data_IF_107739856445
#
_entry.id   IF_107739856445
#
_cell.length_a   1.000
_cell.length_b   1.000
_cell.length_c   1.000
_cell.angle_alpha   90.00
_cell.angle_beta   90.00
_cell.angle_gamma   90.00
#
_symmetry.space_group_name_H-M   'P 1'
#
loop_
_entity.id
_entity.type
_entity.pdbx_description
1 polymer ?
#
# COMPACT_ATOMS: atom_id res chain seq x y z
N UNK A 1 -55.52 -78.04 -8.48
CA UNK A 1 -55.43 -79.03 -9.66
C UNK A 1 -53.82 -79.08 -9.60
N UNK A 2 -53.01 -80.37 -9.39
CA UNK A 2 -51.92 -81.48 -9.06
C UNK A 2 -51.86 -80.59 -7.61
N UNK A 3 -51.29 -81.82 -6.44
CA UNK A 3 -51.08 -82.76 -6.12
C UNK A 3 -49.92 -83.43 -6.45
N UNK A 4 -48.93 -83.51 -5.81
CA UNK A 4 -47.97 -84.53 -5.36
C UNK A 4 -46.62 -84.37 -6.19
N UNK A 5 -45.56 -84.87 -6.10
CA UNK A 5 -45.29 -85.89 -5.30
C UNK A 5 -43.44 -86.08 -4.81
N UNK A 6 -43.47 -86.71 -3.66
CA UNK A 6 -41.95 -87.54 -3.30
C UNK A 6 -40.77 -87.08 -3.50
N UNK A 7 -39.95 -86.85 -2.59
CA UNK A 7 -39.37 -87.80 -1.52
C UNK A 7 -38.30 -88.02 -2.24
N UNK A 8 -36.94 -87.99 -2.03
CA UNK A 8 -35.97 -88.95 -1.47
C UNK A 8 -34.56 -88.14 -0.53
N UNK A 9 -34.46 -88.38 0.57
CA UNK A 9 -33.59 -87.93 1.41
C UNK A 9 -32.20 -89.47 1.43
N UNK A 10 -31.29 -88.29 1.33
CA UNK A 10 -30.20 -89.58 2.56
C UNK A 10 -28.82 -88.59 2.32
N UNK A 11 -28.39 -87.74 3.50
CA UNK A 11 -27.21 -88.44 4.68
C UNK A 11 -26.07 -87.39 4.02
N UNK A 12 -25.01 -86.82 4.39
CA UNK A 12 -24.33 -86.36 5.81
C UNK A 12 -23.53 -85.43 6.09
N UNK A 13 -23.49 -84.32 6.88
CA UNK A 13 -22.66 -84.60 8.63
C UNK A 13 -23.43 -83.23 9.09
N UNK A 14 -23.07 -83.39 10.32
CA UNK A 14 -23.31 -82.60 11.63
C UNK A 14 -22.19 -81.68 11.64
N UNK A 15 -22.11 -80.77 12.54
CA UNK A 15 -23.19 -80.32 13.54
C UNK A 15 -23.01 -78.66 13.90
N UNK A 16 -23.60 -77.38 13.48
CA UNK A 16 -23.28 -76.27 13.45
C UNK A 16 -24.24 -75.42 14.40
N UNK A 17 -23.98 -75.33 15.98
CA UNK A 17 -24.77 -74.54 16.96
C UNK A 17 -24.96 -72.96 16.28
N UNK A 18 -25.84 -72.59 15.98
CA UNK A 18 -26.83 -71.40 15.98
C UNK A 18 -26.64 -70.75 17.40
N UNK A 19 -26.04 -69.56 17.34
CA UNK A 19 -25.96 -68.57 18.57
C UNK A 19 -26.72 -67.50 17.94
N UNK A 20 -27.55 -67.22 18.68
CA UNK A 20 -28.52 -66.02 18.25
C UNK A 20 -27.75 -64.51 17.53
N UNK A 21 -27.98 -63.69 16.53
CA UNK A 21 -27.08 -62.88 15.93
C UNK A 21 -28.39 -61.80 16.62
N UNK A 22 -27.42 -60.60 18.40
CA UNK A 22 -27.38 -59.82 18.93
C UNK A 22 -27.27 -58.94 17.91
N UNK A 23 -28.28 -57.58 17.48
CA UNK A 23 -27.69 -56.41 17.10
C UNK A 23 -27.14 -55.65 17.67
N UNK A 24 -26.07 -55.48 17.29
CA UNK A 24 -24.95 -54.60 18.01
C UNK A 24 -24.90 -52.98 17.23
N UNK A 25 -25.61 -51.79 18.24
CA UNK A 25 -25.67 -50.58 17.57
C UNK A 25 -23.76 -50.55 17.44
N UNK A 26 -23.85 -50.18 16.05
CA UNK A 26 -22.78 -49.15 15.60
C UNK A 26 -22.35 -47.67 15.89
N UNK A 27 -21.57 -47.90 16.99
CA UNK A 27 -21.44 -46.29 17.28
C UNK A 27 -20.14 -46.23 16.36
N UNK A 28 -20.01 -45.22 15.59
CA UNK A 28 -19.31 -44.37 14.58
C UNK A 28 -18.05 -43.56 15.55
N UNK A 29 -17.06 -43.82 15.73
CA UNK A 29 -16.04 -43.16 16.28
C UNK A 29 -15.83 -41.45 15.35
N UNK A 30 -16.29 -40.56 15.88
CA UNK A 30 -16.58 -39.10 15.56
C UNK A 30 -15.01 -39.13 16.00
N UNK A 31 -13.95 -38.89 15.39
CA UNK A 31 -12.25 -38.40 15.40
C UNK A 31 -12.97 -37.23 15.35
N UNK A 32 -12.91 -36.20 16.71
CA UNK A 32 -12.54 -35.27 16.71
C UNK A 32 -11.33 -34.70 16.21
N UNK A 33 -10.89 -34.36 14.84
CA UNK A 33 -9.58 -33.96 14.91
C UNK A 33 -9.55 -32.24 15.45
N UNK A 34 -9.15 -32.49 16.29
CA UNK A 34 -8.93 -31.19 17.01
C UNK A 34 -7.98 -30.50 16.07
N UNK A 35 -8.25 -29.14 15.20
CA UNK A 35 -7.16 -28.19 14.58
C UNK A 35 -6.52 -27.22 15.86
N UNK A 36 -5.63 -27.89 15.88
CA UNK A 36 -4.85 -27.17 16.74
C UNK A 36 -4.27 -26.51 15.99
N UNK A 37 -5.16 -25.06 16.36
CA UNK A 37 -4.88 -23.47 15.83
C UNK A 37 -3.52 -23.22 16.72
N UNK A 38 -2.52 -23.24 15.93
CA UNK A 38 -1.02 -23.19 16.70
C UNK A 38 -0.89 -21.26 16.47
N UNK A 39 -1.77 -21.31 17.68
CA UNK A 39 -1.26 -19.80 18.34
C UNK A 39 0.07 -19.61 18.74
N UNK A 40 0.81 -19.37 17.58
CA UNK A 40 2.13 -19.18 17.54
C UNK A 40 2.16 -17.96 18.86
N UNK A 41 3.13 -18.31 19.50
CA UNK A 41 2.77 -17.23 21.06
C UNK A 41 4.08 -16.77 20.78
N UNK A 42 3.68 -15.29 20.84
CA UNK A 42 4.87 -14.13 20.92
C UNK A 42 5.45 -14.29 22.30
N UNK A 43 6.59 -14.85 21.98
CA UNK A 43 7.81 -14.94 23.28
C UNK A 43 8.54 -14.23 22.88
N UNK A 44 8.10 -12.79 23.33
CA UNK A 44 9.07 -11.32 22.72
C UNK A 44 10.60 -11.65 23.57
N UNK A 45 11.21 -12.08 22.03
CA UNK A 45 12.75 -11.27 22.69
C UNK A 45 12.80 -9.61 22.17
N UNK A 46 13.90 -9.35 23.32
CA UNK A 46 13.01 -8.05 23.59
C UNK A 46 14.01 -6.89 22.39
N UNK A 47 14.66 -7.67 21.57
CA UNK A 47 15.15 -7.05 20.55
C UNK A 47 14.28 -6.25 19.40
N UNK A 48 14.75 -5.39 18.79
CA UNK A 48 13.96 -4.74 18.11
C UNK A 48 14.09 -5.26 16.75
N UNK A 49 12.75 -5.03 16.09
CA UNK A 49 12.38 -5.65 14.74
C UNK A 49 12.74 -4.92 13.93
N UNK A 50 13.89 -4.72 13.02
CA UNK A 50 14.60 -4.10 12.09
C UNK A 50 14.36 -4.30 10.55
N UNK A 51 13.38 -3.20 9.88
CA UNK A 51 13.38 -2.85 8.48
C UNK A 51 14.57 -2.17 8.03
N UNK A 52 15.54 -2.68 7.00
CA UNK A 52 16.94 -1.54 7.20
C UNK A 52 16.73 -2.05 5.24
N UNK A 53 17.59 -1.19 4.69
CA UNK A 53 18.34 -1.00 3.26
C UNK A 53 19.58 -0.37 3.20
N UNK A 54 20.83 -0.45 2.84
CA UNK A 54 21.45 0.18 2.70
C UNK A 54 21.80 1.76 2.95
N UNK A 55 20.90 2.07 3.06
CA UNK A 55 20.88 3.56 2.86
C UNK A 55 19.91 4.32 4.67
N UNK A 56 18.97 3.41 5.20
CA UNK A 56 18.76 3.44 6.43
C UNK A 56 17.87 2.23 6.93
N UNK A 57 17.79 2.50 8.04
CA UNK A 57 17.50 1.59 9.50
C UNK A 57 15.88 1.85 10.05
N UNK A 58 14.87 1.37 10.01
CA UNK A 58 13.58 1.72 10.88
C UNK A 58 13.59 0.23 11.92
N UNK A 59 13.71 0.60 13.49
CA UNK A 59 13.69 -0.12 14.18
C UNK A 59 12.13 0.02 14.60
N UNK A 60 11.55 -0.88 15.35
CA UNK A 60 10.57 -1.36 15.99
C UNK A 60 10.27 -2.20 17.26
N UNK A 61 9.54 -1.67 18.66
CA UNK A 61 9.97 -2.60 19.66
C UNK A 61 8.73 -3.49 19.30
N UNK A 62 9.09 -4.67 20.41
CA UNK A 62 7.88 -6.14 19.91
C UNK A 62 6.29 -5.41 20.54
N UNK A 63 6.51 -4.27 21.70
CA UNK A 63 5.40 -3.75 21.56
C UNK A 63 4.75 -2.46 20.38
N UNK A 64 5.40 -2.57 19.43
CA UNK A 64 4.84 -1.80 17.90
C UNK A 64 4.85 -0.41 18.44
N UNK A 65 6.00 -0.11 19.35
CA UNK A 65 6.77 1.12 18.99
C UNK A 65 7.89 1.91 18.10
N UNK A 66 8.13 2.93 17.67
CA UNK A 66 9.05 3.23 17.07
C UNK A 66 10.17 3.51 17.82
N UNK A 67 11.27 2.65 17.49
CA UNK A 67 12.76 2.43 18.05
C UNK A 67 13.66 3.69 17.90
N UNK A 68 13.72 3.52 16.36
CA UNK A 68 14.93 4.07 15.21
C UNK A 68 14.51 4.51 14.44
N UNK A 69 15.08 5.63 13.49
CA UNK A 69 15.19 5.59 12.28
C UNK A 69 16.55 6.00 11.76
N UNK A 70 17.22 5.60 11.13
CA UNK A 70 18.75 5.65 11.07
C UNK A 70 19.47 5.82 10.06
N UNK A 71 19.46 6.79 9.47
CA UNK A 71 20.77 7.20 8.27
C UNK A 71 22.24 6.11 8.78
N UNK A 72 22.01 5.47 7.56
CA UNK A 72 23.30 4.54 7.69
C UNK A 72 24.84 4.67 7.84
N UNK A 73 25.03 6.09 6.73
CA UNK A 73 26.16 6.44 6.14
C UNK A 73 26.33 7.22 7.86
N UNK A 74 25.97 7.98 8.16
CA UNK A 74 26.81 8.50 9.34
C UNK A 74 26.31 7.97 11.19
N UNK A 75 25.18 7.12 11.01
CA UNK A 75 24.47 6.92 12.71
C UNK A 75 23.46 7.56 13.36
N UNK A 76 23.27 8.58 12.30
CA UNK A 76 22.23 10.02 13.01
C UNK A 76 20.74 9.06 13.12
N UNK A 77 20.29 8.99 13.98
CA UNK A 77 19.05 8.59 14.81
C UNK A 77 17.78 10.32 14.27
N UNK A 78 17.05 9.76 13.19
CA UNK A 78 16.26 10.65 12.98
C UNK A 78 14.54 10.70 13.29
N UNK A 79 14.66 9.81 14.17
CA UNK A 79 13.24 9.52 15.53
C UNK A 79 13.12 10.48 16.41
N UNK A 80 12.17 11.30 16.08
CA UNK A 80 11.74 12.21 17.36
C UNK A 80 11.36 10.88 18.60
N UNK A 81 11.57 11.21 19.54
CA UNK A 81 11.05 10.92 20.83
C UNK A 81 10.99 9.04 20.99
N UNK A 82 12.01 8.85 20.67
CA UNK A 82 12.36 7.49 20.69
C UNK A 82 11.65 6.17 21.99
N UNK A 83 10.46 5.40 21.53
CA UNK A 83 9.34 4.62 22.27
C UNK A 83 8.02 5.52 22.53
N UNK A 84 7.92 6.64 22.31
CA UNK A 84 6.92 7.53 22.33
C UNK A 84 5.79 7.16 21.25
N UNK A 85 5.93 7.05 20.32
CA UNK A 85 5.31 6.75 19.08
C UNK A 85 5.10 5.08 18.42
N UNK A 86 3.18 5.50 18.69
CA UNK A 86 3.26 3.84 17.93
C UNK A 86 3.61 3.74 16.26
N UNK A 87 4.21 2.36 15.78
CA UNK A 87 4.23 2.28 14.41
C UNK A 87 3.34 2.41 13.65
N UNK A 88 2.28 1.69 14.14
CA UNK A 88 0.51 1.82 13.51
C UNK A 88 -0.45 2.26 14.64
N UNK A 89 -1.26 2.41 13.27
CA UNK A 89 -2.49 2.50 14.47
C UNK A 89 -4.03 1.81 13.51
N UNK A 90 -5.03 1.18 14.24
CA UNK A 90 -5.94 0.94 14.06
C UNK A 90 -7.38 1.51 14.35
N UNK A 91 -8.50 2.00 13.13
CA UNK A 91 -9.42 2.35 13.65
C UNK A 91 -10.43 1.62 13.49
N UNK A 92 -11.79 0.89 14.43
CA UNK A 92 -12.79 0.32 14.43
C UNK A 92 -14.07 1.04 15.52
N UNK A 93 -15.35 1.20 14.16
CA UNK A 93 -16.44 1.75 15.07
C UNK A 93 -15.81 3.05 14.89
N UNK A 94 -14.86 4.19 14.54
CA UNK A 94 -14.55 5.02 14.94
C UNK A 94 -13.23 5.54 15.92
N UNK A 95 -13.52 4.03 16.60
CA UNK A 95 -12.48 4.37 18.13
C UNK A 95 -11.01 4.01 17.46
N UNK A 96 -9.61 4.44 17.45
CA UNK A 96 -8.39 4.23 17.43
C UNK A 96 -7.27 3.75 18.07
N UNK A 97 -7.07 2.72 17.98
CA UNK A 97 -6.05 1.73 19.04
C UNK A 97 -4.61 1.81 18.32
N UNK A 98 -3.80 1.73 18.90
CA UNK A 98 -2.25 1.47 18.54
C UNK A 98 -1.99 0.31 18.60
N UNK A 99 -0.68 0.17 17.61
CA UNK A 99 -0.06 -1.21 18.23
C UNK A 99 0.65 -1.20 19.17
N UNK A 100 0.21 -2.80 19.96
CA UNK A 100 0.38 -3.19 21.23
C UNK A 100 1.59 -4.22 21.01
N UNK A 101 1.67 -4.83 19.62
CA UNK A 101 2.68 -6.29 19.54
C UNK A 101 3.08 -6.16 17.84
N UNK A 102 4.36 -6.33 18.21
CA UNK A 102 4.75 -6.40 16.80
C UNK A 102 5.49 -7.66 16.64
N UNK A 103 5.58 -8.49 15.44
CA UNK A 103 6.61 -9.65 15.26
C UNK A 103 7.31 -9.54 13.54
N UNK A 104 8.13 -9.72 13.15
CA UNK A 104 9.11 -9.56 11.86
C UNK A 104 9.56 -10.72 11.87
N UNK A 105 8.55 -11.69 10.90
CA UNK A 105 9.42 -13.26 10.58
C UNK A 105 9.47 -13.24 8.87
N UNK A 106 10.43 -13.67 8.68
CA UNK A 106 10.10 -14.04 6.83
C UNK A 106 9.81 -12.97 6.00
N UNK A 107 10.31 -11.21 6.27
CA UNK A 107 10.11 -10.44 5.73
C UNK A 107 8.39 -9.84 5.74
N UNK A 108 7.62 -10.44 6.84
CA UNK A 108 5.99 -9.78 7.20
C UNK A 108 6.53 -9.55 8.54
N UNK A 109 5.68 -8.35 8.72
CA UNK A 109 5.58 -7.43 10.37
C UNK A 109 4.31 -8.04 10.35
N UNK A 110 3.64 -8.48 11.47
CA UNK A 110 2.92 -8.95 12.25
C UNK A 110 2.41 -8.08 13.23
N UNK A 111 1.60 -7.18 13.38
CA UNK A 111 0.83 -5.92 14.18
C UNK A 111 -0.10 -6.41 14.69
N UNK A 112 -0.63 -6.18 16.08
CA UNK A 112 -1.67 -6.16 16.73
C UNK A 112 -2.10 -5.36 17.67
N UNK A 113 -3.01 -4.90 18.02
CA UNK A 113 -3.64 -3.69 17.93
C UNK A 113 -5.03 -4.13 19.36
N UNK A 114 -4.89 -3.85 20.74
CA UNK A 114 -5.29 -4.05 21.72
C UNK A 114 -4.98 -5.37 22.21
N UNK A 115 -6.54 -6.02 22.95
CA UNK A 115 -6.65 -7.05 23.32
C UNK A 115 -7.54 -7.88 22.69
N UNK A 116 -8.38 -7.36 21.42
CA UNK A 116 -9.35 -7.65 21.02
C UNK A 116 -9.21 -8.67 19.61
N UNK A 117 -8.15 -9.40 19.43
CA UNK A 117 -7.36 -10.24 18.76
C UNK A 117 -7.45 -8.93 16.70
N UNK A 118 -7.35 -7.70 16.99
CA UNK A 118 -7.33 -7.23 15.95
C UNK A 118 -5.42 -7.38 15.87
N UNK A 119 -5.54 -7.64 14.20
CA UNK A 119 -4.30 -7.93 13.29
C UNK A 119 -4.31 -7.21 11.83
N UNK A 120 -2.76 -6.96 11.70
CA UNK A 120 -2.75 -6.78 10.39
C UNK A 120 -1.38 -7.27 9.89
N UNK A 121 -1.03 -7.53 9.14
CA UNK A 121 0.20 -8.41 8.58
C UNK A 121 0.50 -7.86 6.85
N UNK A 122 1.73 -7.28 7.44
CA UNK A 122 2.43 -6.11 5.99
C UNK A 122 3.55 -7.11 5.60
N UNK A 123 3.08 -7.23 3.92
CA UNK A 123 4.81 -7.58 3.49
C UNK A 123 5.49 -6.25 3.61
N UNK A 124 7.09 -6.38 4.28
CA UNK A 124 7.97 -5.91 4.29
C UNK A 124 9.22 -5.82 2.81
N UNK A 125 9.35 -5.38 1.90
CA UNK A 125 10.31 -5.38 1.16
C UNK A 125 11.54 -4.88 1.29
N UNK A 126 12.51 -5.13 1.37
CA UNK A 126 13.65 -4.37 1.32
C UNK A 126 14.37 -4.04 -0.17
N UNK A 127 14.53 -2.81 -0.43
CA UNK A 127 15.04 -2.80 -2.23
C UNK A 127 16.05 -1.80 -1.65
N UNK A 128 17.49 -1.59 -2.87
CA UNK A 128 18.42 -0.87 -2.65
C UNK A 128 18.13 0.80 -2.04
N UNK A 129 16.91 1.48 -3.02
CA UNK A 129 16.71 2.46 -3.12
C UNK A 129 15.17 2.66 -1.52
N UNK A 130 14.59 1.92 -1.38
CA UNK A 130 13.27 2.03 -0.12
C UNK A 130 13.07 0.70 0.09
N UNK A 131 12.58 0.67 1.34
CA UNK A 131 11.72 -0.27 1.82
C UNK A 131 10.12 -0.04 1.45
N UNK A 132 9.65 -1.00 1.08
CA UNK A 132 8.10 -1.08 0.26
C UNK A 132 7.61 -1.63 1.36
N UNK A 133 6.26 -1.35 2.23
CA UNK A 133 5.21 -1.86 2.69
C UNK A 133 3.39 -2.39 2.52
N UNK A 134 3.62 -3.44 2.05
CA UNK A 134 2.56 -3.92 1.77
C UNK A 134 1.34 -4.58 2.67
N UNK A 135 0.27 -4.21 2.76
CA UNK A 135 -0.98 -4.54 3.50
C UNK A 135 -1.20 -5.71 2.72
N UNK A 136 -0.99 -7.39 3.42
CA UNK A 136 -1.44 -8.63 3.33
C UNK A 136 -2.95 -8.85 3.61
N UNK A 137 -2.63 -8.62 5.22
CA UNK A 137 -4.04 -8.80 5.20
C UNK A 137 -4.67 -7.73 6.81
N UNK A 138 -5.91 -7.94 7.08
CA UNK A 138 -6.60 -7.33 8.25
C UNK A 138 -7.57 -7.92 9.02
N UNK A 139 -7.41 -8.22 9.91
CA UNK A 139 -8.07 -9.47 10.91
C UNK A 139 -8.70 -9.18 12.07
N UNK A 140 -9.73 -9.77 12.91
CA UNK A 140 -10.17 -9.86 14.24
C UNK A 140 -11.28 -8.67 14.24
N UNK A 141 -11.69 -8.09 13.29
CA UNK A 141 -12.44 -7.26 13.45
C UNK A 141 -13.49 -6.34 12.21
N UNK A 142 -14.31 -5.50 12.11
CA UNK A 142 -14.57 -4.82 11.79
C UNK A 142 -13.87 -3.85 11.29
N UNK A 143 -12.37 -3.36 10.17
CA UNK A 143 -11.79 -2.35 10.41
C UNK A 143 -12.33 -1.11 9.53
N UNK A 144 -12.16 -0.14 10.09
CA UNK A 144 -12.74 0.92 9.40
C UNK A 144 -11.17 1.60 8.30
N UNK A 145 -10.29 1.77 9.31
CA UNK A 145 -9.04 2.09 8.54
C UNK A 145 -7.31 1.67 9.06
N UNK A 146 -6.63 1.44 8.44
CA UNK A 146 -5.51 1.65 8.89
C UNK A 146 -4.77 2.30 8.63
N UNK A 147 -3.93 2.88 9.79
CA UNK A 147 -2.64 3.47 9.79
C UNK A 147 -1.37 2.37 9.51
N UNK A 148 -0.37 2.37 9.10
CA UNK A 148 0.34 0.81 8.80
C UNK A 148 1.89 1.47 8.56
N UNK A 149 1.71 2.85 8.19
CA UNK A 149 2.90 3.41 8.84
C UNK A 149 3.14 4.81 9.39
N UNK A 150 3.87 4.85 10.70
CA UNK A 150 3.87 5.75 11.52
C UNK A 150 5.07 6.31 12.08
N UNK A 151 5.98 7.38 11.52
CA UNK A 151 7.56 7.77 12.02
C UNK A 151 7.29 8.76 12.06
N UNK A 152 7.14 9.74 13.29
CA UNK A 152 7.69 10.84 13.02
C UNK A 152 8.79 11.41 13.40
N UNK A 153 9.71 12.57 12.80
CA UNK A 153 11.30 12.26 12.53
C UNK A 153 11.35 14.17 13.06
N UNK A 154 12.51 13.70 13.49
CA UNK A 154 13.22 14.85 13.82
C UNK A 154 13.44 15.87 12.86
N UNK A 155 13.75 15.62 11.62
CA UNK A 155 13.69 16.12 10.55
C UNK A 155 12.65 17.33 10.07
N UNK A 156 13.04 18.85 9.96
CA UNK A 156 12.01 19.75 9.36
C UNK A 156 11.40 20.02 7.87
N UNK A 157 11.90 18.77 7.11
CA UNK A 157 11.73 18.70 5.80
C UNK A 157 12.08 19.42 5.01
N UNK A 158 13.43 20.11 4.89
CA UNK A 158 13.76 21.13 3.95
C UNK A 158 15.02 20.85 3.15
N UNK A 159 15.80 21.40 2.21
CA UNK A 159 16.75 20.99 1.12
C UNK A 159 17.83 21.49 2.29
N UNK A 160 17.91 21.98 2.99
CA UNK A 160 19.17 22.57 3.53
C UNK A 160 19.27 21.30 4.73
N UNK A 161 18.75 20.29 5.08
CA UNK A 161 19.07 18.99 5.77
C UNK A 161 20.26 18.00 5.29
N UNK A 162 21.09 17.56 5.64
CA UNK A 162 21.94 16.72 5.13
C UNK A 162 21.53 14.97 4.83
N UNK A 163 19.67 14.81 5.48
CA UNK A 163 19.19 13.89 5.00
C UNK A 163 17.54 13.93 4.75
N UNK A 164 17.12 13.34 3.99
CA UNK A 164 15.76 13.34 3.96
C UNK A 164 15.11 12.50 3.61
N UNK A 165 13.56 11.93 3.94
CA UNK A 165 12.99 10.91 3.94
C UNK A 165 11.54 11.09 3.77
N UNK A 166 10.93 10.24 2.84
CA UNK A 166 9.87 10.56 1.91
C UNK A 166 9.12 8.90 2.16
N UNK A 167 7.39 9.00 2.81
CA UNK A 167 6.76 8.29 2.30
C UNK A 167 5.89 8.15 1.03
N UNK A 168 6.09 7.36 0.06
CA UNK A 168 5.63 7.58 -1.15
C UNK A 168 4.49 6.50 -1.14
N UNK A 169 2.86 6.63 -1.60
CA UNK A 169 1.64 6.09 -2.14
C UNK A 169 2.72 4.76 -3.26
N UNK A 170 1.83 4.07 -3.81
CA UNK A 170 2.56 3.18 -4.88
C UNK A 170 1.40 2.43 -5.42
N UNK A 171 -0.18 3.08 -4.82
CA UNK A 171 -1.17 3.02 -5.67
C UNK A 171 -2.28 4.14 -5.05
N UNK A 172 -3.38 3.57 -5.76
CA UNK A 172 -4.44 4.90 -6.15
C UNK A 172 -5.35 4.93 -4.52
N UNK A 173 -5.14 4.47 -3.91
CA UNK A 173 -5.69 3.92 -2.51
C UNK A 173 -5.22 3.97 -1.18
N UNK A 174 -3.98 3.98 -1.46
CA UNK A 174 -2.89 4.29 -0.11
C UNK A 174 -2.66 5.66 0.07
N UNK A 175 -3.03 6.33 1.25
CA UNK A 175 -3.23 8.03 1.63
C UNK A 175 -1.89 8.01 2.43
N UNK A 176 -0.89 8.72 1.50
CA UNK A 176 -0.09 9.66 2.46
C UNK A 176 -0.50 10.93 2.37
N UNK A 177 -0.83 11.58 3.70
CA UNK A 177 -0.94 13.22 4.00
C UNK A 177 0.14 14.09 3.33
N UNK A 178 1.27 13.93 3.37
CA UNK A 178 2.20 15.13 3.35
C UNK A 178 2.79 14.61 1.60
N UNK A 179 3.43 15.67 1.80
CA UNK A 179 3.45 15.84 -0.04
C UNK A 179 4.66 15.90 -0.14
N UNK A 180 5.45 14.80 -1.32
CA UNK A 180 6.74 14.12 -1.69
C UNK A 180 7.17 15.87 -1.91
N UNK A 181 8.74 16.21 -1.31
CA UNK A 181 9.70 14.95 -1.45
C UNK A 181 10.19 14.62 0.18
N UNK A 182 10.32 15.87 0.76
CA UNK A 182 10.98 16.03 2.14
C UNK A 182 9.39 16.17 2.99
N UNK A 183 9.88 14.77 4.41
CA UNK A 183 8.57 15.21 5.03
C UNK A 183 9.73 14.84 6.46
N UNK A 184 8.56 15.66 7.66
CA UNK A 184 8.92 15.68 8.61
C UNK A 184 7.86 14.09 9.55
N UNK A 185 7.28 13.51 8.81
CA UNK A 185 6.38 12.53 9.72
C UNK A 185 6.25 11.86 8.38
N UNK A 186 6.64 10.00 8.18
CA UNK A 186 5.96 9.00 7.83
C UNK A 186 5.02 8.71 7.53
N UNK A 187 3.84 8.77 6.94
CA UNK A 187 2.30 7.90 7.91
C UNK A 187 2.05 7.85 6.40
N UNK A 188 1.45 6.73 6.52
CA UNK A 188 0.76 6.01 5.64
C UNK A 188 -0.43 5.13 5.66
N UNK A 189 -1.74 5.26 5.35
CA UNK A 189 -3.16 4.58 5.68
C UNK A 189 -3.75 4.13 4.34
N UNK A 190 -4.19 3.28 5.21
CA UNK A 190 -5.79 2.76 3.94
C UNK A 190 -6.93 2.70 4.93
N UNK A 191 -8.35 2.68 3.56
CA UNK A 191 -9.56 2.84 4.46
C UNK A 191 -10.64 1.57 3.94
N UNK A 192 -11.40 1.33 4.56
CA UNK A 192 -12.03 0.59 4.41
C UNK A 192 -13.32 1.02 2.43
N UNK A 193 -13.44 2.17 2.65
CA UNK A 193 -14.09 2.36 1.99
C UNK A 193 -13.16 2.53 0.39
N UNK A 194 -12.27 2.12 0.42
CA UNK A 194 -11.28 2.33 -0.87
C UNK A 194 -10.21 1.05 -1.50
N UNK A 195 -9.75 0.33 0.14
CA UNK A 195 -9.77 -0.72 0.14
C UNK A 195 -8.63 -1.03 1.41
N UNK A 196 -8.70 -1.62 1.98
CA UNK A 196 -7.40 -2.49 3.18
C UNK A 196 -6.12 -2.67 2.49
N UNK A 197 -6.89 -4.42 2.37
CA UNK A 197 -5.81 -5.28 1.48
C UNK A 197 -5.20 -4.67 0.43
N UNK A 198 -3.69 -4.77 -0.17
CA UNK A 198 -3.14 -4.26 -1.40
C UNK A 198 -2.67 -3.25 -0.88
N UNK A 199 -2.90 -1.74 0.13
CA UNK A 199 -2.14 -0.43 0.58
C UNK A 199 -1.12 -0.66 0.37
N UNK A 200 -0.21 0.22 -0.03
CA UNK A 200 1.19 -0.06 -0.40
C UNK A 200 1.76 1.69 -0.79
N UNK A 201 3.08 1.71 0.21
CA UNK A 201 3.98 2.72 0.36
C UNK A 201 5.42 2.14 0.10
N UNK A 202 6.19 3.29 -0.33
CA UNK A 202 7.50 3.01 -0.31
C UNK A 202 7.99 4.05 0.75
N UNK A 203 8.83 3.27 1.65
CA UNK A 203 9.55 4.52 2.37
C UNK A 203 11.40 4.52 1.59
N UNK A 204 11.15 6.10 1.30
CA UNK A 204 12.48 6.19 0.64
C UNK A 204 13.49 7.31 2.04
N UNK A 205 14.56 6.92 2.09
CA UNK A 205 15.20 7.75 3.34
C UNK A 205 16.44 7.70 2.98
N UNK A 206 17.71 8.47 2.26
CA UNK A 206 18.93 9.08 2.11
C UNK A 206 19.27 10.01 2.22
N UNK A 207 20.96 10.63 2.46
CA UNK A 207 21.34 11.41 2.45
C UNK A 207 21.10 12.43 1.32
N UNK A 208 21.14 13.76 1.46
CA UNK A 208 19.95 14.60 0.74
C UNK A 208 20.55 14.88 -1.29
N UNK A 209 21.81 14.52 -1.18
CA UNK A 209 22.49 14.30 -2.77
C UNK A 209 21.82 13.25 -3.39
N UNK A 210 21.43 12.22 -2.80
CA UNK A 210 21.44 10.91 -3.42
C UNK A 210 19.70 10.57 -3.38
N UNK A 211 18.85 11.49 -2.62
CA UNK A 211 17.50 11.68 -2.36
C UNK A 211 16.10 11.31 -3.65
N UNK A 212 16.57 12.26 -3.97
CA UNK A 212 15.77 12.69 -5.85
C UNK A 212 16.38 10.99 -6.60
N UNK A 213 17.79 10.76 -6.49
CA UNK A 213 17.95 9.51 -7.39
C UNK A 213 17.18 8.34 -7.36
N UNK A 214 17.08 8.36 -5.64
CA UNK A 214 16.14 6.83 -4.90
C UNK A 214 14.99 7.28 -5.28
N UNK A 215 14.17 8.35 -5.04
CA UNK A 215 13.31 8.18 -5.68
C UNK A 215 12.65 7.95 -7.31
N UNK A 216 13.22 8.48 -7.83
CA UNK A 216 13.37 7.90 -8.87
C UNK A 216 13.46 6.51 -9.50
N UNK A 217 14.19 6.11 -8.92
CA UNK A 217 14.34 4.23 -8.23
C UNK A 217 13.30 3.86 -8.41
N UNK A 218 12.97 3.88 -7.40
CA UNK A 218 11.55 3.61 -6.47
C UNK A 218 10.25 3.39 -7.16
N UNK A 219 10.03 5.20 -7.94
CA UNK A 219 9.04 4.85 -8.93
C UNK A 219 8.79 4.22 -10.43
N UNK A 220 10.14 4.13 -10.60
CA UNK A 220 10.14 3.51 -11.95
C UNK A 220 9.96 1.88 -11.86
N UNK A 221 10.53 1.42 -10.24
CA UNK A 221 10.39 -0.71 -9.97
C UNK A 221 9.86 -0.85 -9.26
N UNK A 222 8.73 -0.13 -8.34
CA UNK A 222 7.81 -0.53 -7.55
C UNK A 222 6.12 0.18 -7.74
N UNK A 223 6.16 1.24 -8.32
CA UNK A 223 4.89 1.92 -8.41
C UNK A 223 3.89 1.07 -9.41
N UNK A 224 2.46 1.04 -8.84
CA UNK A 224 1.69 0.63 -9.99
C UNK A 224 0.97 1.92 -10.73
N UNK A 225 1.41 2.72 -10.23
CA UNK A 225 1.05 4.26 -10.27
C UNK A 225 1.31 4.80 -11.98
N UNK A 226 0.89 5.43 -13.05
CA UNK A 226 1.74 6.25 -14.43
C UNK A 226 3.16 6.55 -14.06
N UNK A 227 3.84 6.43 -14.55
CA UNK A 227 5.20 7.23 -13.98
C UNK A 227 5.39 8.70 -15.27
N UNK A 228 5.52 9.76 -14.64
CA UNK A 228 5.98 10.92 -15.60
C UNK A 228 7.39 10.91 -15.48
N UNK A 229 7.87 10.82 -16.37
CA UNK A 229 9.70 11.40 -16.42
C UNK A 229 9.53 12.93 -16.72
N UNK A 230 8.94 13.61 -16.88
CA UNK A 230 8.88 14.92 -17.23
C UNK A 230 8.66 15.88 -15.98
N UNK A 231 7.84 15.22 -15.38
CA UNK A 231 7.27 16.01 -14.25
C UNK A 231 7.99 15.20 -12.34
N UNK A 232 7.37 15.58 -11.35
CA UNK A 232 7.76 14.84 -10.13
C UNK A 232 9.77 15.14 -9.99
N UNK A 233 9.93 13.68 -9.41
CA UNK A 233 11.31 13.81 -9.45
C UNK A 233 12.24 13.67 -10.44
N UNK A 234 11.92 13.83 -11.46
CA UNK A 234 12.57 13.80 -12.85
C UNK A 234 12.43 15.54 -13.20
N UNK A 235 11.24 16.13 -12.46
CA UNK A 235 11.44 18.02 -13.14
C UNK A 235 12.58 18.44 -13.55
N UNK A 236 13.45 18.58 -12.22
CA UNK A 236 14.56 18.79 -12.50
C UNK A 236 15.60 18.73 -13.61
N UNK A 237 16.01 17.38 -14.11
CA UNK A 237 16.33 17.29 -15.17
C UNK A 237 15.78 17.51 -16.69
N UNK A 238 14.52 18.32 -16.92
CA UNK A 238 13.94 18.33 -17.89
C UNK A 238 14.19 19.72 -18.29
N UNK A 239 14.55 20.04 -19.23
CA UNK A 239 15.47 21.32 -19.56
C UNK A 239 14.59 22.10 -19.87
N UNK A 240 13.02 21.88 -20.18
CA UNK A 240 11.54 22.50 -20.85
C UNK A 240 11.22 23.11 -19.76
N UNK A 241 11.23 22.71 -18.23
CA UNK A 241 10.77 22.68 -17.23
C UNK A 241 11.03 23.96 -16.38
N UNK A 242 12.60 24.19 -16.75
CA UNK A 242 13.19 25.96 -16.42
C UNK A 242 12.43 26.96 -17.60
N UNK A 243 11.62 26.88 -18.21
CA UNK A 243 11.20 27.80 -19.79
C UNK A 243 10.06 28.14 -18.74
N UNK A 244 9.56 29.98 -18.93
CA UNK A 244 8.78 30.07 -18.96
C UNK A 244 7.91 29.85 -20.46
N UNK A 245 6.22 30.36 -19.77
CA UNK A 245 5.34 29.77 -20.06
C UNK A 245 4.22 31.22 -20.31
N UNK A 246 3.60 31.00 -21.47
CA UNK A 246 2.42 32.12 -21.24
C UNK A 246 1.36 31.52 -21.34
N UNK A 247 0.18 32.60 -20.49
CA UNK A 247 -1.04 31.87 -19.91
C UNK A 247 -2.09 32.11 -21.19
N UNK A 248 -2.92 31.66 -21.64
CA UNK A 248 -3.78 31.60 -22.71
C UNK A 248 -5.23 31.19 -21.50
N UNK A 249 -5.98 32.33 -21.56
CA UNK A 249 -7.14 32.11 -20.62
C UNK A 249 -8.22 31.52 -21.72
N UNK A 250 -8.32 31.34 -22.80
CA UNK A 250 -9.07 31.28 -23.78
C UNK A 250 -9.48 32.04 -25.18
N UNK A 251 -8.13 33.11 -25.41
CA UNK A 251 -8.03 33.78 -26.63
C UNK A 251 -7.54 32.71 -27.54
N UNK A 252 -6.88 32.02 -27.47
CA UNK A 252 -5.94 30.93 -28.55
C UNK A 252 -7.00 30.33 -29.49
N UNK A 253 -7.17 30.61 -30.49
CA UNK A 253 -8.32 29.92 -31.32
C UNK A 253 -7.54 29.25 -32.66
N UNK A 254 -8.16 28.55 -33.64
CA UNK A 254 -7.77 28.24 -34.70
C UNK A 254 -7.03 29.43 -36.50
N UNK A 255 -7.95 30.36 -35.70
CA UNK A 255 -7.86 31.60 -36.50
C UNK A 255 -6.65 33.01 -36.24
N UNK A 256 -6.02 32.23 -35.13
CA UNK A 256 -5.36 33.33 -34.46
C UNK A 256 -3.70 32.36 -34.28
N UNK A 257 -3.84 31.25 -33.78
CA UNK A 257 -2.64 30.19 -33.82
C UNK A 257 -1.14 31.37 -34.31
N UNK A 258 -1.07 31.34 -35.03
CA UNK A 258 -0.34 31.99 -35.97
C UNK A 258 0.48 33.48 -35.07
N UNK A 259 -0.32 34.17 -34.97
CA UNK A 259 -0.22 34.87 -34.16
C UNK A 259 0.32 35.06 -32.73
N UNK A 260 0.42 33.74 -31.98
CA UNK A 260 0.23 33.35 -30.67
C UNK A 260 1.75 32.80 -30.76
N UNK A 261 2.06 32.07 -32.20
CA UNK A 261 3.07 31.57 -32.12
C UNK A 261 4.33 32.56 -32.31
N UNK A 262 4.10 33.80 -33.42
CA UNK A 262 5.10 34.77 -33.45
C UNK A 262 5.40 35.47 -32.16
N UNK A 263 4.27 36.01 -31.23
CA UNK A 263 4.30 36.56 -29.79
C UNK A 263 5.28 35.45 -28.88
N UNK A 264 4.78 34.60 -29.03
CA UNK A 264 5.81 33.53 -28.34
C UNK A 264 7.30 33.36 -27.99
N UNK A 265 7.56 33.64 -29.79
CA UNK A 265 8.83 33.54 -30.53
C UNK A 265 10.02 34.96 -30.03
N UNK A 266 8.28 35.65 -30.24
CA UNK A 266 9.08 37.04 -30.36
C UNK A 266 9.79 37.62 -28.54
N UNK A 267 8.70 36.92 -27.46
CA UNK A 267 9.39 36.73 -26.16
C UNK A 267 10.33 36.40 -25.67
N UNK A 268 10.47 34.65 -26.37
CA UNK A 268 11.31 33.88 -25.66
C UNK A 268 11.28 32.27 -25.10
N UNK A 269 9.67 32.73 -25.14
CA UNK A 269 8.57 31.67 -24.57
C UNK A 269 8.72 30.27 -25.70
N UNK A 270 8.63 29.40 -25.06
CA UNK A 270 8.22 28.08 -25.68
C UNK A 270 7.10 27.23 -25.34
N UNK A 271 6.45 27.79 -24.52
CA UNK A 271 5.28 26.76 -23.93
C UNK A 271 3.86 27.59 -23.88
N UNK A 272 2.90 27.22 -23.82
CA UNK A 272 1.66 28.08 -24.14
C UNK A 272 0.76 27.68 -22.92
N UNK A 273 0.35 27.84 -21.68
CA UNK A 273 -0.73 27.20 -20.72
C UNK A 273 -2.06 27.47 -21.22
N UNK A 274 -2.81 26.44 -21.24
CA UNK A 274 -4.16 26.88 -21.29
C UNK A 274 -4.98 26.29 -19.87
N UNK A 275 -4.92 27.73 -19.18
CA UNK A 275 -5.73 27.45 -18.28
C UNK A 275 -7.45 27.96 -18.44
N UNK A 276 -8.23 26.66 -17.39
CA UNK A 276 -9.51 26.56 -17.31
C UNK A 276 -10.53 28.20 -17.20
N UNK A 277 -9.53 29.31 -16.70
CA UNK A 277 -10.13 30.52 -16.24
C UNK A 277 -10.38 31.18 -17.60
N UNK A 278 -11.59 31.98 -17.82
CA UNK A 278 -11.41 32.68 -18.86
C UNK A 278 -12.50 32.20 -20.09
N UNK A 279 -13.25 30.46 -19.80
CA UNK A 279 -13.53 29.83 -20.51
C UNK A 279 -13.40 29.21 -21.67
N UNK A 280 -11.89 28.78 -21.71
CA UNK A 280 -11.31 28.10 -22.05
C UNK A 280 -11.64 26.30 -22.10
N UNK A 281 -11.77 25.74 -20.82
CA UNK A 281 -12.70 24.62 -20.67
C UNK A 281 -13.56 24.91 -18.95
N UNK A 282 -14.43 24.16 -19.21
CA UNK A 282 -15.56 23.97 -18.17
C UNK A 282 -14.68 22.61 -16.69
N UNK A 283 -14.01 23.61 -15.63
CA UNK A 283 -14.04 22.78 -14.43
C UNK A 283 -14.60 21.33 -14.33
N UNK A 284 -13.80 20.24 -14.28
CA UNK A 284 -14.68 18.88 -13.52
C UNK A 284 -14.78 18.38 -15.19
N UNK A 285 -15.52 18.84 -15.82
CA UNK A 285 -15.73 18.38 -17.47
C UNK A 285 -14.68 17.78 -18.41
N UNK A 286 -13.87 18.66 -17.89
CA UNK A 286 -13.06 19.27 -19.32
C UNK A 286 -13.46 19.54 -20.73
N UNK A 287 -14.74 20.02 -20.58
CA UNK A 287 -15.13 20.02 -22.12
C UNK A 287 -15.12 21.85 -22.56
N UNK A 288 -14.70 21.56 -23.45
CA UNK A 288 -14.23 23.29 -24.32
C UNK A 288 -15.21 23.95 -24.39
N UNK A 289 -15.26 24.93 -24.47
CA UNK A 289 -16.09 26.17 -25.21
C UNK A 289 -16.16 25.95 -26.22
N UNK A 290 -17.73 25.53 -26.40
CA UNK A 290 -18.58 25.03 -27.73
C UNK A 290 -18.27 26.44 -28.88
N UNK A 291 -18.78 27.69 -27.93
CA UNK A 291 -18.75 29.16 -28.75
C UNK A 291 -17.23 29.86 -29.24
N UNK A 292 -16.49 29.19 -29.08
CA UNK A 292 -15.26 29.68 -29.10
C UNK A 292 -14.58 28.15 -30.03
N UNK A 293 -14.88 27.07 -29.52
CA UNK A 293 -13.99 25.71 -30.53
C UNK A 293 -15.47 24.89 -30.85
N UNK A 294 -16.25 25.06 -32.03
CA UNK A 294 -17.24 24.30 -32.09
C UNK A 294 -17.27 23.20 -32.21
N UNK A 295 -16.41 22.16 -32.45
CA UNK A 295 -15.88 20.96 -32.96
C UNK A 295 -15.30 20.35 -31.33
N UNK A 296 -15.13 21.39 -30.47
CA UNK A 296 -14.78 20.78 -29.41
C UNK A 296 -13.00 20.28 -29.19
N UNK A 297 -12.47 19.43 -29.03
CA UNK A 297 -11.37 18.60 -28.73
C UNK A 297 -10.81 18.61 -30.21
N UNK A 298 -12.10 17.96 -31.25
CA UNK A 298 -11.33 17.99 -32.64
C UNK A 298 -11.01 19.19 -33.19
N UNK A 299 -11.45 19.96 -32.88
CA UNK A 299 -11.10 21.66 -33.35
C UNK A 299 -9.64 22.00 -32.69
N UNK A 300 -9.43 21.53 -31.52
CA UNK A 300 -8.18 21.85 -30.92
C UNK A 300 -6.71 21.10 -31.70
N UNK A 301 -7.28 20.05 -31.64
CA UNK A 301 -6.21 19.36 -31.68
C UNK A 301 -5.20 19.72 -33.22
N UNK A 302 -6.13 20.23 -34.48
CA UNK A 302 -5.11 21.50 -35.20
C UNK A 302 -4.68 22.80 -35.01
N UNK A 303 -4.66 23.12 -33.45
CA UNK A 303 -3.72 24.03 -33.03
C UNK A 303 -2.30 23.60 -31.91
#
# INVERSE_FOLDING_TARGET
>A
MGVENSRAGLTIALPGIMLAAMRTMRIQPFILCLSTLAATAFAGDSTPLVLENPRFHYAISPEGRNVAFVDRATGTNYLRAPGASPCARVRVRGREFPATAAALAGGRLTLRFGANGLQAVLQAEARPDCIVLRVESVSGGDVDALVFLNVPLTLAGTPAEPFGACAHSLNLFTRVPALPVLQSELRASCEKKFGLVGARVAIVAAPMAQLLPALQATLAGASELPVCRTAGPWAREVPFNHGSYLFNFGTLTETNVSDWIEMARSLGFTQIDNHGGGGFFRFGSMELNREKWPDGWAGWERI
#
